data_IF_037288353826
#
_entry.id   IF_037288353826
#
_cell.length_a   1.000
_cell.length_b   1.000
_cell.length_c   1.000
_cell.angle_alpha   90.00
_cell.angle_beta   90.00
_cell.angle_gamma   90.00
#
_symmetry.space_group_name_H-M   'P 1'
#
loop_
_entity.id
_entity.type
_entity.pdbx_description
1 polymer ?
#
# COMPACT_ATOMS: atom_id res chain seq x y z
N UNK A 1 -23.39 3.69 -61.45
CA UNK A 1 -24.22 3.94 -60.66
C UNK A 1 -23.48 3.14 -59.50
N UNK A 2 -22.70 3.62 -58.37
CA UNK A 2 -22.74 3.58 -57.34
C UNK A 2 -23.61 2.72 -56.22
N UNK A 3 -23.26 1.59 -56.02
CA UNK A 3 -24.09 0.51 -54.96
C UNK A 3 -23.54 0.41 -54.02
N UNK A 4 -23.58 1.64 -53.16
CA UNK A 4 -23.05 2.27 -51.90
C UNK A 4 -24.01 1.05 -50.89
N UNK A 5 -24.22 -0.20 -50.97
CA UNK A 5 -24.79 -1.27 -50.08
C UNK A 5 -24.78 -0.57 -48.51
N UNK A 6 -25.45 0.28 -47.72
CA UNK A 6 -25.71 0.27 -46.67
C UNK A 6 -24.93 -0.65 -45.53
N UNK A 7 -23.97 -0.43 -44.60
CA UNK A 7 -23.10 -1.90 -43.78
C UNK A 7 -24.50 -2.11 -43.06
N UNK A 8 -25.41 -1.28 -42.37
CA UNK A 8 -26.63 -2.11 -41.87
C UNK A 8 -27.38 -2.82 -42.89
N UNK A 9 -27.62 -3.18 -43.95
CA UNK A 9 -27.94 -3.49 -44.70
C UNK A 9 -27.45 -4.73 -44.88
N UNK A 10 -26.22 -4.90 -44.57
CA UNK A 10 -25.07 -6.40 -45.20
C UNK A 10 -26.12 -6.99 -43.33
N UNK A 11 -25.41 -8.76 -43.54
CA UNK A 11 -25.50 -9.53 -42.98
C UNK A 11 -24.92 -8.98 -41.97
N UNK A 12 -23.80 -9.08 -41.76
CA UNK A 12 -22.99 -8.50 -41.03
C UNK A 12 -23.37 -7.27 -40.38
N UNK A 13 -23.46 -6.41 -40.90
CA UNK A 13 -23.94 -5.26 -40.03
C UNK A 13 -25.29 -5.30 -39.00
N UNK A 14 -26.37 -5.86 -39.95
CA UNK A 14 -27.39 -6.33 -38.86
C UNK A 14 -26.72 -6.96 -37.62
N UNK A 15 -26.20 -8.02 -37.79
CA UNK A 15 -25.50 -9.17 -36.81
C UNK A 15 -24.65 -8.14 -35.53
N UNK A 16 -24.02 -7.07 -36.29
CA UNK A 16 -23.33 -6.36 -35.18
C UNK A 16 -24.52 -5.34 -34.88
N UNK A 17 -25.25 -4.62 -35.24
CA UNK A 17 -26.10 -3.54 -34.46
C UNK A 17 -27.30 -4.99 -33.67
N UNK A 18 -27.84 -5.53 -34.39
CA UNK A 18 -29.18 -6.35 -33.22
C UNK A 18 -28.42 -7.74 -32.62
N UNK A 19 -27.26 -8.52 -32.54
CA UNK A 19 -26.89 -8.63 -31.36
C UNK A 19 -25.17 -8.34 -30.79
N UNK A 20 -24.47 -8.20 -31.63
CA UNK A 20 -23.16 -8.02 -30.61
C UNK A 20 -23.19 -6.37 -30.22
N UNK A 21 -23.74 -5.44 -30.69
CA UNK A 21 -23.76 -4.43 -29.59
C UNK A 21 -24.37 -4.46 -28.55
N UNK A 22 -25.97 -4.74 -28.35
CA UNK A 22 -26.42 -5.38 -27.52
C UNK A 22 -26.44 -5.55 -26.17
N UNK A 23 -25.30 -7.01 -26.75
CA UNK A 23 -23.88 -7.73 -25.61
C UNK A 23 -23.28 -7.14 -24.95
N UNK A 24 -22.86 -6.35 -26.19
CA UNK A 24 -21.74 -5.09 -25.72
C UNK A 24 -21.89 -4.07 -24.45
N UNK A 25 -23.76 -3.84 -24.50
CA UNK A 25 -23.94 -2.93 -23.90
C UNK A 25 -24.36 -3.37 -22.16
N UNK A 26 -25.11 -4.49 -22.54
CA UNK A 26 -24.69 -5.18 -21.32
C UNK A 26 -23.91 -5.75 -21.02
N UNK A 27 -22.68 -5.87 -21.37
CA UNK A 27 -21.14 -6.22 -20.53
C UNK A 27 -20.85 -5.07 -19.89
N UNK A 28 -20.82 -4.44 -20.51
CA UNK A 28 -20.68 -2.89 -20.03
C UNK A 28 -21.37 -2.97 -18.63
N UNK A 29 -22.67 -2.64 -18.84
CA UNK A 29 -23.73 -2.31 -17.71
C UNK A 29 -23.41 -3.51 -16.26
N UNK A 30 -22.94 -4.89 -17.04
CA UNK A 30 -22.92 -6.08 -15.75
C UNK A 30 -20.98 -5.42 -14.90
N UNK A 31 -20.32 -5.18 -16.07
CA UNK A 31 -18.89 -4.53 -15.14
C UNK A 31 -19.28 -3.03 -14.84
N UNK A 32 -20.17 -2.04 -14.68
CA UNK A 32 -20.37 -1.24 -14.12
C UNK A 32 -21.07 -1.38 -12.64
N UNK A 33 -21.79 -2.26 -12.90
CA UNK A 33 -22.58 -3.15 -11.57
C UNK A 33 -21.61 -3.65 -10.86
N UNK A 34 -21.11 -4.35 -11.15
CA UNK A 34 -19.60 -4.79 -11.05
C UNK A 34 -18.52 -3.89 -9.86
N UNK A 35 -18.23 -3.28 -10.57
CA UNK A 35 -17.51 -2.00 -10.03
C UNK A 35 -18.14 -1.09 -9.43
N UNK A 36 -19.28 -1.08 -9.27
CA UNK A 36 -20.01 0.05 -8.36
C UNK A 36 -20.96 -0.59 -6.93
N UNK A 37 -20.55 -2.08 -7.49
CA UNK A 37 -20.42 -2.94 -5.64
C UNK A 37 -18.81 -2.92 -5.36
N UNK A 38 -18.88 -1.69 -4.76
CA UNK A 38 -17.44 -0.73 -3.84
C UNK A 38 -17.80 -1.99 -2.40
N UNK A 39 -17.12 -2.61 -3.11
CA UNK A 39 -16.20 -3.61 -1.61
C UNK A 39 -16.52 -3.02 -0.15
N UNK A 40 -17.24 -3.47 0.18
CA UNK A 40 -17.71 -3.48 1.73
C UNK A 40 -16.85 -2.66 2.76
N UNK A 41 -16.59 -1.57 3.02
CA UNK A 41 -15.42 -1.09 3.63
C UNK A 41 -15.02 -1.48 4.72
N UNK A 42 -14.27 -2.47 5.25
CA UNK A 42 -14.53 -2.97 6.68
C UNK A 42 -14.20 -1.63 7.52
N UNK A 43 -15.34 -1.36 7.86
CA UNK A 43 -15.07 -0.35 9.22
C UNK A 43 -14.80 -0.84 10.34
N UNK A 44 -13.32 -0.45 10.74
CA UNK A 44 -12.51 -0.77 12.04
C UNK A 44 -13.10 -0.28 12.79
N UNK A 45 -13.78 -0.80 14.14
CA UNK A 45 -14.83 -0.18 15.00
C UNK A 45 -13.95 0.81 16.28
N UNK A 46 -12.51 1.31 15.59
CA UNK A 46 -11.92 1.82 16.56
C UNK A 46 -11.23 3.51 15.87
N UNK A 47 -11.63 4.48 16.35
CA UNK A 47 -10.38 5.95 15.86
C UNK A 47 -9.40 5.38 16.37
N UNK A 48 -8.36 4.88 15.44
CA UNK A 48 -6.84 5.28 15.36
C UNK A 48 -6.55 6.20 15.08
N UNK A 49 -5.65 6.84 15.53
CA UNK A 49 -4.88 8.17 15.27
C UNK A 49 -4.21 7.99 14.45
N UNK A 50 -3.73 9.16 13.74
CA UNK A 50 -3.37 8.94 12.45
C UNK A 50 -1.63 8.66 12.24
N UNK A 51 -0.91 8.83 13.70
CA UNK A 51 0.30 8.89 14.22
C UNK A 51 0.48 7.67 14.30
N UNK A 52 -0.69 6.46 14.91
CA UNK A 52 -0.20 4.73 15.23
C UNK A 52 0.33 4.34 15.04
N UNK A 53 1.09 4.57 13.45
CA UNK A 53 1.96 3.82 12.93
C UNK A 53 3.43 4.04 13.03
N UNK A 54 3.35 5.22 13.18
CA UNK A 54 4.88 6.25 13.63
C UNK A 54 4.84 5.84 15.06
N UNK A 55 4.37 6.15 16.31
CA UNK A 55 4.35 5.60 17.03
C UNK A 55 4.45 4.29 17.62
N UNK A 56 3.94 3.02 16.80
CA UNK A 56 4.17 1.87 16.74
C UNK A 56 5.61 1.79 16.09
N UNK A 57 5.99 2.28 15.24
CA UNK A 57 7.73 2.02 14.45
C UNK A 57 8.58 2.51 15.65
N UNK A 58 8.27 3.59 16.57
CA UNK A 58 9.24 4.67 17.40
C UNK A 58 9.07 3.55 18.88
N UNK A 59 8.38 2.21 18.77
CA UNK A 59 8.06 1.54 19.75
C UNK A 59 7.46 1.96 20.99
N UNK A 60 6.65 3.41 21.18
CA UNK A 60 6.30 3.83 21.86
C UNK A 60 4.97 3.23 22.79
N UNK A 61 3.88 2.45 21.78
CA UNK A 61 2.94 1.26 22.04
C UNK A 61 3.80 0.72 22.81
N UNK A 62 2.36 0.08 23.96
CA UNK A 62 3.14 -1.21 24.90
C UNK A 62 2.54 -2.04 23.72
N UNK A 63 3.49 -2.60 23.26
CA UNK A 63 3.27 -3.95 22.46
C UNK A 63 3.43 -5.09 23.73
N UNK A 64 2.76 -5.92 23.74
CA UNK A 64 2.81 -7.16 24.53
C UNK A 64 4.22 -7.94 24.04
N UNK A 65 5.22 -8.09 24.70
CA UNK A 65 6.59 -8.77 25.10
C UNK A 65 7.31 -9.23 23.41
N UNK A 66 8.14 -8.96 23.49
CA UNK A 66 9.33 -9.36 22.00
C UNK A 66 9.78 -7.94 21.40
N UNK A 67 10.87 -7.76 21.77
CA UNK A 67 12.39 -8.08 21.52
C UNK A 67 12.97 -7.95 22.55
N UNK A 68 13.37 -8.42 23.37
CA UNK A 68 14.47 -8.39 24.22
C UNK A 68 16.13 -9.21 23.21
N UNK A 69 16.80 -8.35 23.30
CA UNK A 69 17.81 -8.85 22.52
C UNK A 69 19.07 -8.29 21.26
N UNK A 70 19.58 -7.47 21.63
CA UNK A 70 20.75 -7.53 20.74
C UNK A 70 20.96 -6.62 19.43
N UNK A 71 20.37 -5.31 19.75
CA UNK A 71 20.89 -4.89 18.20
C UNK A 71 22.49 -4.07 18.36
N UNK A 72 23.19 -4.57 17.63
CA UNK A 72 25.06 -4.68 17.55
C UNK A 72 25.72 -3.27 18.68
N UNK A 73 26.12 -3.78 19.85
CA UNK A 73 27.17 -2.97 20.73
C UNK A 73 28.24 -3.15 19.95
N UNK A 74 28.67 -3.71 19.03
CA UNK A 74 30.16 -3.76 18.05
C UNK A 74 30.30 -1.97 17.58
N UNK A 75 29.10 -1.72 16.63
CA UNK A 75 29.51 -0.66 15.69
C UNK A 75 28.96 0.66 17.33
N UNK A 76 28.14 1.16 18.09
CA UNK A 76 28.10 2.00 18.77
C UNK A 76 29.38 1.92 19.27
N UNK A 77 30.36 0.94 20.03
CA UNK A 77 31.83 1.01 20.51
C UNK A 77 32.90 1.85 19.64
N UNK A 78 32.62 1.39 18.41
CA UNK A 78 32.98 2.03 17.57
C UNK A 78 32.98 3.40 17.14
N UNK A 79 31.63 3.63 16.93
CA UNK A 79 31.15 5.50 16.62
C UNK A 79 31.54 5.92 17.69
N UNK A 80 31.50 5.13 19.08
CA UNK A 80 32.08 5.70 20.19
C UNK A 80 33.31 6.29 20.16
N UNK A 81 34.21 5.89 20.08
CA UNK A 81 35.80 5.82 19.70
C UNK A 81 35.84 6.70 18.58
N UNK A 82 35.08 6.47 17.76
CA UNK A 82 35.70 7.65 16.42
C UNK A 82 35.07 8.55 17.14
N UNK A 83 33.94 9.08 17.49
CA UNK A 83 33.54 10.22 17.98
C UNK A 83 34.75 11.04 19.01
N UNK A 84 34.95 10.10 20.05
CA UNK A 84 35.96 10.85 21.28
C UNK A 84 37.53 11.24 20.36
N UNK A 85 37.61 10.92 18.84
CA UNK A 85 39.02 10.99 18.72
C UNK A 85 38.98 12.72 17.47
N UNK A 86 37.47 12.45 16.97
CA UNK A 86 37.24 13.96 15.99
C UNK A 86 37.08 14.71 17.72
N UNK A 87 36.26 14.34 18.18
CA UNK A 87 36.05 15.60 19.88
C UNK A 87 37.40 16.01 20.53
N UNK A 88 38.65 15.53 20.19
CA UNK A 88 40.02 15.58 20.52
C UNK A 88 40.71 16.25 19.46
N UNK A 89 40.06 16.81 17.96
CA UNK A 89 40.68 17.69 16.78
C UNK A 89 40.53 18.50 16.33
N UNK A 90 38.87 18.81 17.10
CA UNK A 90 38.23 20.16 16.35
C UNK A 90 37.90 20.72 17.85
N UNK A 91 37.55 22.48 17.41
CA UNK A 91 37.12 23.26 18.33
C UNK A 91 35.72 23.24 18.59
N UNK A 92 35.65 23.30 20.02
CA UNK A 92 34.42 23.59 20.53
C UNK A 92 32.92 23.64 19.74
N UNK A 93 33.45 24.84 18.97
CA UNK A 93 32.52 25.21 18.38
C UNK A 93 32.12 24.44 16.62
N UNK A 94 33.25 23.76 16.46
CA UNK A 94 33.06 22.67 14.96
C UNK A 94 32.75 21.46 15.61
N UNK A 95 32.77 21.06 16.90
CA UNK A 95 32.13 19.84 17.30
C UNK A 95 31.12 19.95 17.76
N UNK A 96 29.89 21.10 17.87
CA UNK A 96 28.83 21.52 18.08
C UNK A 96 28.31 21.76 16.92
N UNK A 97 28.79 22.41 15.84
CA UNK A 97 28.00 21.86 14.32
C UNK A 97 28.19 20.55 14.06
N UNK A 98 29.39 19.94 14.02
CA UNK A 98 29.10 18.51 13.83
C UNK A 98 28.07 17.55 14.54
N UNK A 99 27.75 17.85 15.75
CA UNK A 99 26.91 16.98 16.48
C UNK A 99 25.37 17.58 16.09
N UNK A 100 25.60 18.76 15.89
CA UNK A 100 23.97 19.34 14.95
C UNK A 100 23.57 18.67 13.64
N UNK A 101 24.80 18.35 12.96
CA UNK A 101 24.87 17.98 11.68
C UNK A 101 24.58 16.23 12.07
N UNK A 102 24.85 15.30 12.67
CA UNK A 102 24.60 14.62 12.95
C UNK A 102 23.25 13.91 13.33
N UNK A 103 22.65 14.66 14.14
CA UNK A 103 21.07 14.44 14.38
C UNK A 103 20.31 14.64 13.18
N UNK A 104 20.66 15.99 12.83
CA UNK A 104 19.59 15.93 11.52
C UNK A 104 19.74 14.95 10.88
N UNK A 105 20.98 14.50 10.16
CA UNK A 105 20.90 13.02 9.23
C UNK A 105 20.22 11.85 10.02
N UNK A 106 20.57 11.73 11.29
CA UNK A 106 19.68 10.67 12.05
C UNK A 106 18.27 11.02 11.94
N UNK A 107 17.83 12.04 12.61
CA UNK A 107 16.17 12.39 12.50
C UNK A 107 16.12 12.13 11.13
N UNK A 108 16.13 12.86 9.93
CA UNK A 108 15.89 12.52 8.62
C UNK A 108 15.87 11.48 8.13
N UNK A 109 16.74 10.16 8.62
CA UNK A 109 16.69 8.75 8.41
C UNK A 109 15.82 8.13 9.43
N UNK A 110 15.57 8.57 10.57
CA UNK A 110 14.55 7.75 11.18
C UNK A 110 13.34 8.38 10.41
N UNK A 111 12.58 9.79 10.21
CA UNK A 111 11.56 10.07 9.75
C UNK A 111 11.27 9.20 7.94
N UNK A 112 12.44 9.25 7.27
CA UNK A 112 12.51 8.38 6.19
C UNK A 112 11.98 6.86 6.30
N UNK A 113 12.71 6.73 7.22
CA UNK A 113 12.55 4.87 8.04
C UNK A 113 10.75 4.57 8.20
N UNK A 114 10.36 5.37 9.00
CA UNK A 114 9.11 5.53 9.74
C UNK A 114 7.90 5.04 8.49
N UNK A 115 8.28 6.65 7.87
CA UNK A 115 7.04 6.69 6.43
C UNK A 115 7.26 5.71 5.59
N UNK A 116 8.17 4.93 5.39
CA UNK A 116 8.70 3.66 4.51
C UNK A 116 7.74 2.76 5.03
N UNK A 117 8.13 2.18 6.57
CA UNK A 117 7.42 1.19 7.37
C UNK A 117 5.55 1.29 7.15
N UNK A 118 5.27 2.89 7.04
CA UNK A 118 3.93 3.10 7.07
C UNK A 118 2.96 2.92 6.13
N UNK A 119 4.08 3.17 5.00
CA UNK A 119 3.86 2.78 3.35
C UNK A 119 3.73 1.55 3.13
N UNK A 120 4.65 0.58 3.50
CA UNK A 120 4.97 -0.91 3.24
C UNK A 120 3.64 -1.40 4.15
N UNK A 121 3.11 -0.99 5.13
CA UNK A 121 2.26 -1.50 6.18
C UNK A 121 1.26 -1.91 5.16
N UNK A 122 0.65 -0.15 4.91
CA UNK A 122 -0.78 0.12 4.04
C UNK A 122 -1.09 -0.93 2.34
N UNK A 123 0.33 -0.99 2.15
CA UNK A 123 0.52 -1.53 0.54
C UNK A 123 0.27 -3.34 0.89
N UNK A 124 0.92 -3.59 2.16
CA UNK A 124 0.69 -5.09 2.64
C UNK A 124 -0.95 -5.13 3.20
N UNK A 125 -1.29 -4.72 3.90
CA UNK A 125 -2.62 -4.58 4.30
C UNK A 125 -4.01 -4.72 2.85
N UNK A 126 -3.24 -3.93 2.22
CA UNK A 126 -4.25 -3.34 0.68
C UNK A 126 -4.36 -4.91 -0.02
N UNK A 127 -2.80 -5.56 -0.22
CA UNK A 127 -2.61 -6.68 -0.90
C UNK A 127 -3.96 -7.91 -0.54
N UNK A 128 -3.46 -8.21 0.86
CA UNK A 128 -4.33 -8.70 1.87
C UNK A 128 -5.58 -9.26 1.98
N UNK A 129 -6.45 -7.25 1.37
CA UNK A 129 -7.90 -7.19 1.74
C UNK A 129 -8.19 -7.72 -0.11
N UNK A 130 -7.14 -6.80 -0.91
CA UNK A 130 -7.49 -7.38 -2.01
C UNK A 130 -7.34 -8.78 -2.43
N UNK A 131 -6.69 -9.93 -2.17
CA UNK A 131 -6.94 -11.18 -1.75
C UNK A 131 -7.66 -12.04 -1.44
N UNK A 132 -8.11 -11.33 -0.75
CA UNK A 132 -9.27 -11.92 0.59
C UNK A 132 -10.96 -11.63 -0.31
N UNK A 133 -10.52 -10.62 -1.31
CA UNK A 133 -12.36 -10.51 -1.94
C UNK A 133 -12.68 -11.62 -2.53
N UNK A 134 -11.65 -13.02 -3.13
CA UNK A 134 -11.85 -14.36 -3.96
C UNK A 134 -12.31 -15.02 -3.06
N UNK A 135 -13.85 -14.92 -2.81
CA UNK A 135 -14.49 -16.04 -2.44
C UNK A 135 -16.19 -15.98 -2.66
N UNK A 136 -16.85 -16.10 -3.86
CA UNK A 136 -18.30 -16.58 -4.01
C UNK A 136 -18.58 -17.65 -4.79
N UNK A 137 -17.56 -18.62 -4.71
CA UNK A 137 -17.93 -19.89 -5.62
C UNK A 137 -20.01 -19.81 -5.17
N UNK A 138 -20.50 -19.68 -6.18
CA UNK A 138 -22.32 -20.16 -5.79
C UNK A 138 -22.37 -21.49 -6.54
N UNK A 139 -22.30 -22.34 -5.13
CA UNK A 139 -22.96 -23.78 -5.18
C UNK A 139 -24.36 -23.55 -5.87
N UNK A 140 -24.69 -23.68 -6.88
CA UNK A 140 -25.32 -24.48 -7.82
C UNK A 140 -26.01 -26.01 -7.27
N UNK A 141 -26.30 -26.49 -6.54
CA UNK A 141 -26.69 -27.49 -5.86
C UNK A 141 -28.68 -27.49 -6.90
N UNK A 142 -28.50 -27.59 -8.11
CA UNK A 142 -29.16 -28.05 -8.62
C UNK A 142 -29.96 -29.72 -8.40
N UNK A 143 -30.93 -29.81 -7.38
CA UNK A 143 -31.49 -30.68 -6.80
C UNK A 143 -32.02 -31.54 -7.95
N UNK A 144 -32.18 -32.71 -8.41
CA UNK A 144 -33.06 -33.27 -9.62
C UNK A 144 -34.13 -33.75 -8.47
N UNK A 145 -35.15 -33.29 -8.98
CA UNK A 145 -36.62 -34.07 -9.39
C UNK A 145 -37.30 -33.41 -10.44
#
# INVERSE_FOLDING_TARGET
>A
MDNNMNFYETQMGRNFFEVQLPRLIQVLEDISVSLLRKTESVTLPIEIPENFLEEFYYGNLEIGACSGETCSNHHLKEIISIQDELQAQLTPEQWALFRKCITLIEDQSLDEASYMFQHGYRLAVNLIVAGLKETKEKNKDGETI
#
